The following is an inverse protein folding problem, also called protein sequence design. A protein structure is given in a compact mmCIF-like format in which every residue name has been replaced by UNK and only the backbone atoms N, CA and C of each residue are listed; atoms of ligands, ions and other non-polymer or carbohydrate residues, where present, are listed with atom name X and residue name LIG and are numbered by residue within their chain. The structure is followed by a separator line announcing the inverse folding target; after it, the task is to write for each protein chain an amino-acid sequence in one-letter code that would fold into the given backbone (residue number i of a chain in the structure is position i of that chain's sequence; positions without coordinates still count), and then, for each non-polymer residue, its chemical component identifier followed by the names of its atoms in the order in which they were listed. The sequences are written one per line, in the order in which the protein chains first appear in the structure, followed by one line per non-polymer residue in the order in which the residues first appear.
data_IF_854171234256
#
_entry.id   IF_854171234256
#
_cell.length_a   1.000
_cell.length_b   1.000
_cell.length_c   1.000
_cell.angle_alpha   90.00
_cell.angle_beta   90.00
_cell.angle_gamma   90.00
#
_symmetry.space_group_name_H-M   'P 1'
#
loop_
_entity.id
_entity.type
_entity.pdbx_description
1 polymer ?
#
# COMPACT_ATOMS: atom_id res chain seq x y z
N UNK A 1 -16.64 -17.18 -29.53
CA UNK A 1 -16.84 -16.10 -28.73
C UNK A 1 -18.08 -16.57 -28.04
N UNK A 2 -18.21 -16.07 -27.04
CA UNK A 2 -19.28 -16.58 -25.57
C UNK A 2 -20.16 -15.38 -25.73
N UNK A 3 -21.21 -15.88 -25.86
CA UNK A 3 -22.50 -15.13 -25.64
C UNK A 3 -23.12 -14.68 -24.51
N UNK A 4 -21.86 -14.63 -23.53
CA UNK A 4 -22.52 -14.90 -22.05
C UNK A 4 -21.91 -13.63 -21.14
N UNK A 5 -22.09 -13.11 -20.00
CA UNK A 5 -21.54 -12.20 -18.95
C UNK A 5 -21.71 -13.25 -17.79
N UNK A 6 -20.83 -13.20 -16.61
CA UNK A 6 -20.95 -13.66 -15.46
C UNK A 6 -21.02 -12.47 -14.79
N UNK A 7 -22.26 -12.55 -13.79
CA UNK A 7 -22.93 -11.29 -13.19
C UNK A 7 -22.88 -11.81 -11.82
N UNK A 8 -22.44 -10.43 -10.55
CA UNK A 8 -22.43 -10.91 -9.55
C UNK A 8 -23.45 -9.69 -8.85
N UNK A 9 -24.18 -9.99 -8.06
CA UNK A 9 -25.83 -9.07 -7.07
C UNK A 9 -25.52 -9.61 -5.37
N UNK A 10 -25.25 -9.00 -4.72
CA UNK A 10 -25.24 -9.65 -2.98
C UNK A 10 -24.58 -11.14 -3.20
N UNK A 11 -23.94 -11.00 -3.43
CA UNK A 11 -22.95 -12.02 -3.20
C UNK A 11 -23.54 -13.05 -4.17
N UNK A 12 -24.60 -13.57 -5.07
CA UNK A 12 -25.15 -14.22 -6.22
C UNK A 12 -24.53 -14.31 -7.23
N UNK A 13 -24.19 -15.32 -7.98
CA UNK A 13 -23.59 -15.72 -9.37
C UNK A 13 -25.16 -15.26 -9.98
N UNK A 14 -24.97 -14.43 -11.58
CA UNK A 14 -25.94 -14.85 -12.31
C UNK A 14 -25.11 -14.73 -13.67
N UNK A 15 -26.02 -15.41 -14.91
CA UNK A 15 -25.44 -15.46 -16.29
C UNK A 15 -26.04 -14.45 -16.83
N UNK A 16 -25.72 -13.59 -17.52
CA UNK A 16 -26.22 -12.61 -18.50
C UNK A 16 -26.02 -13.30 -20.30
N UNK A 17 -26.71 -13.86 -20.72
CA UNK A 17 -26.82 -14.57 -21.62
C UNK A 17 -27.70 -14.10 -23.26
N UNK A 18 -26.67 -13.76 -24.39
CA UNK A 18 -27.69 -13.21 -25.04
C UNK A 18 -28.41 -13.69 -26.01
N UNK A 19 -29.61 -13.52 -26.51
CA UNK A 19 -30.31 -14.50 -27.32
C UNK A 19 -30.47 -13.66 -28.61
N UNK A 20 -31.19 -13.82 -29.58
CA UNK A 20 -31.33 -13.13 -30.63
C UNK A 20 -31.95 -12.06 -30.64
N UNK A 21 -33.01 -12.06 -30.27
CA UNK A 21 -34.11 -10.33 -29.63
C UNK A 21 -34.47 -10.17 -28.39
N UNK A 22 -33.31 -10.95 -26.96
CA UNK A 22 -33.69 -11.21 -26.02
C UNK A 22 -32.03 -11.13 -25.32
N UNK A 23 -31.91 -11.14 -23.59
CA UNK A 23 -31.52 -11.24 -23.00
C UNK A 23 -31.64 -11.86 -21.15
N UNK A 24 -31.22 -12.98 -21.37
CA UNK A 24 -31.02 -13.64 -19.69
C UNK A 24 -30.57 -12.85 -18.83
N UNK A 25 -30.98 -12.96 -18.17
CA UNK A 25 -30.47 -12.69 -16.42
C UNK A 25 -30.55 -13.97 -15.62
N UNK A 26 -29.87 -15.06 -15.64
CA UNK A 26 -29.88 -16.16 -14.96
C UNK A 26 -29.29 -16.39 -13.52
N UNK A 27 -30.08 -16.40 -13.00
CA UNK A 27 -29.67 -16.14 -11.04
C UNK A 27 -28.85 -18.06 -10.88
N UNK A 28 -27.66 -18.07 -11.43
CA UNK A 28 -26.57 -19.61 -11.04
C UNK A 28 -26.82 -19.59 -9.27
N UNK A 29 -28.20 -20.45 -9.09
CA UNK A 29 -27.87 -21.24 -7.86
C UNK A 29 -26.69 -22.28 -7.88
N UNK A 30 -26.31 -22.98 -6.65
CA UNK A 30 -25.42 -24.31 -6.37
C UNK A 30 -25.82 -25.09 -7.36
N UNK A 31 -26.68 -25.11 -8.10
CA UNK A 31 -27.72 -26.34 -8.74
C UNK A 31 -27.58 -26.30 -10.37
N UNK A 32 -27.03 -25.43 -10.75
CA UNK A 32 -26.41 -26.00 -12.20
C UNK A 32 -25.17 -27.04 -12.20
N UNK A 33 -25.56 -28.22 -12.61
CA UNK A 33 -24.49 -29.37 -13.06
C UNK A 33 -24.05 -28.82 -14.57
N UNK A 34 -22.75 -29.32 -14.76
CA UNK A 34 -21.97 -29.01 -16.19
C UNK A 34 -22.93 -28.87 -17.68
N UNK A 35 -23.86 -30.57 -17.28
CA UNK A 35 -24.63 -30.53 -18.27
C UNK A 35 -26.02 -29.13 -18.93
N UNK A 36 -26.18 -28.83 -17.49
CA UNK A 36 -27.52 -27.60 -17.47
C UNK A 36 -26.58 -26.25 -17.65
N UNK A 37 -25.47 -26.22 -17.61
CA UNK A 37 -24.67 -24.72 -17.56
C UNK A 37 -24.37 -24.72 -19.16
N UNK A 38 -23.83 -26.15 -20.40
CA UNK A 38 -23.66 -25.90 -21.44
C UNK A 38 -24.81 -25.46 -22.50
N UNK A 39 -25.53 -26.49 -22.11
CA UNK A 39 -26.95 -25.58 -22.68
C UNK A 39 -27.75 -24.58 -22.41
N UNK A 40 -27.42 -23.48 -21.31
CA UNK A 40 -27.67 -22.54 -20.86
C UNK A 40 -26.37 -21.67 -22.43
N UNK A 41 -25.61 -21.94 -21.73
CA UNK A 41 -23.83 -20.96 -22.32
C UNK A 41 -24.51 -21.18 -24.24
N UNK A 42 -24.69 -22.29 -24.27
CA UNK A 42 -25.13 -22.53 -25.93
C UNK A 42 -26.43 -21.60 -26.82
N UNK A 43 -26.76 -20.88 -25.54
CA UNK A 43 -27.32 -19.84 -26.11
C UNK A 43 -29.65 -20.17 -26.73
N UNK A 44 -29.51 -21.69 -26.52
CA UNK A 44 -30.48 -22.70 -27.64
C UNK A 44 -31.80 -22.64 -26.77
N UNK A 45 -31.33 -22.25 -25.38
CA UNK A 45 -32.28 -22.65 -24.30
C UNK A 45 -34.13 -21.82 -24.44
N UNK A 46 -34.78 -22.90 -25.09
CA UNK A 46 -36.40 -22.05 -25.09
C UNK A 46 -36.60 -21.66 -23.60
N UNK A 47 -37.67 -20.95 -23.57
CA UNK A 47 -38.17 -19.98 -22.11
C UNK A 47 -38.82 -21.77 -21.24
N UNK A 48 -39.36 -22.40 -22.15
CA UNK A 48 -39.73 -23.60 -21.35
C UNK A 48 -38.70 -24.29 -20.31
N UNK A 49 -37.53 -24.65 -20.86
CA UNK A 49 -36.35 -25.49 -21.17
C UNK A 49 -35.48 -24.83 -19.47
N UNK A 50 -35.50 -23.71 -19.25
CA UNK A 50 -35.19 -22.38 -18.70
C UNK A 50 -36.03 -23.06 -16.93
N UNK A 51 -36.97 -22.96 -17.65
CA UNK A 51 -38.10 -22.78 -16.38
C UNK A 51 -38.82 -24.42 -15.69
N UNK A 52 -38.05 -25.23 -16.46
CA UNK A 52 -38.17 -26.72 -16.17
C UNK A 52 -36.57 -27.29 -15.61
N UNK A 53 -35.74 -26.27 -15.39
CA UNK A 53 -34.50 -26.19 -14.71
C UNK A 53 -35.36 -25.61 -13.86
N UNK A 54 -35.84 -24.92 -13.15
CA UNK A 54 -35.99 -24.24 -11.96
C UNK A 54 -35.32 -23.22 -11.67
N UNK A 55 -34.99 -22.13 -13.00
CA UNK A 55 -33.97 -21.13 -12.45
C UNK A 55 -34.61 -20.30 -12.68
N UNK A 56 -34.19 -19.29 -11.85
CA UNK A 56 -34.58 -17.89 -11.74
C UNK A 56 -34.06 -16.95 -12.98
N UNK A 57 -35.19 -16.38 -13.51
CA UNK A 57 -34.29 -15.26 -14.21
C UNK A 57 -35.09 -13.82 -14.56
N UNK A 58 -34.70 -13.10 -15.47
CA UNK A 58 -34.53 -11.70 -15.54
C UNK A 58 -34.63 -11.55 -17.05
N UNK A 59 -36.07 -11.25 -17.91
CA UNK A 59 -35.85 -11.35 -19.31
C UNK A 59 -35.93 -10.07 -19.77
N UNK A 60 -34.66 -9.34 -20.76
CA UNK A 60 -34.91 -8.20 -20.79
C UNK A 60 -35.07 -8.07 -22.53
N UNK A 61 -36.19 -7.56 -23.07
CA UNK A 61 -36.31 -7.75 -23.94
C UNK A 61 -35.16 -6.31 -25.21
N UNK A 62 -33.96 -7.02 -25.89
CA UNK A 62 -33.54 -5.84 -26.70
C UNK A 62 -33.92 -4.54 -27.01
N UNK A 63 -35.06 -4.17 -27.41
CA UNK A 63 -36.01 -3.59 -28.24
C UNK A 63 -35.86 -2.54 -26.91
N UNK A 64 -35.87 -3.25 -25.53
CA UNK A 64 -36.45 -2.28 -24.62
C UNK A 64 -34.79 -2.27 -23.71
N UNK A 65 -33.95 -2.46 -24.14
CA UNK A 65 -32.60 -2.11 -23.20
C UNK A 65 -31.89 -0.63 -24.26
N UNK A 66 -32.22 0.59 -23.10
CA UNK A 66 -31.63 1.60 -23.49
C UNK A 66 -30.27 1.79 -23.95
N UNK A 67 -29.48 1.26 -23.29
CA UNK A 67 -27.70 1.77 -23.24
C UNK A 67 -27.65 0.56 -21.70
N UNK A 68 -26.15 0.43 -21.90
CA UNK A 68 -25.50 -0.42 -21.12
C UNK A 68 -24.45 0.63 -20.41
N UNK A 69 -23.93 0.77 -19.52
CA UNK A 69 -22.54 1.43 -18.75
C UNK A 69 -21.91 0.66 -18.07
N UNK A 70 -20.78 0.73 -18.30
CA UNK A 70 -19.66 0.11 -17.19
C UNK A 70 -18.80 0.92 -16.94
N UNK A 71 -18.61 1.28 -15.35
CA UNK A 71 -18.21 1.51 -14.38
C UNK A 71 -17.12 0.85 -13.37
N UNK A 72 -16.22 1.30 -13.23
CA UNK A 72 -15.02 0.49 -12.29
C UNK A 72 -15.72 0.86 -10.85
N UNK A 73 -16.03 0.37 -10.19
CA UNK A 73 -15.67 0.68 -8.19
C UNK A 73 -15.04 -0.35 -7.60
N UNK A 74 -14.71 0.36 -6.09
CA UNK A 74 -13.75 -0.41 -5.46
C UNK A 74 -13.67 -2.07 -5.45
N UNK A 75 -15.25 -2.35 -5.87
CA UNK A 75 -15.44 -3.88 -5.39
C UNK A 75 -15.35 -4.48 -6.77
N UNK A 76 -15.46 -3.77 -8.37
CA UNK A 76 -14.98 -4.30 -9.26
C UNK A 76 -15.70 -3.53 -10.13
N UNK A 77 -15.48 -4.45 -11.72
CA UNK A 77 -16.34 -3.51 -12.71
C UNK A 77 -17.85 -3.67 -12.26
N UNK A 78 -18.21 -2.46 -12.45
CA UNK A 78 -19.86 -2.77 -12.67
C UNK A 78 -21.17 -2.32 -14.13
N UNK A 79 -21.40 -3.22 -14.46
CA UNK A 79 -22.25 -3.05 -15.60
C UNK A 79 -23.74 -2.99 -15.11
N UNK A 80 -24.27 -1.68 -15.76
CA UNK A 80 -25.50 -0.79 -15.54
C UNK A 80 -26.01 -1.41 -16.98
N UNK A 81 -27.32 -1.47 -16.66
CA UNK A 81 -28.26 -1.84 -17.41
C UNK A 81 -29.61 -0.53 -17.78
N UNK A 82 -29.47 -0.43 -18.53
CA UNK A 82 -30.64 0.77 -18.87
C UNK A 82 -31.55 0.59 -19.35
N UNK A 83 -32.50 -0.13 -18.67
CA UNK A 83 -34.03 -0.55 -19.84
C UNK A 83 -35.14 0.50 -19.41
N UNK A 84 -36.08 0.66 -20.49
CA UNK A 84 -37.45 1.22 -20.14
C UNK A 84 -37.91 1.71 -18.80
N UNK A 85 -37.83 0.82 -18.05
CA UNK A 85 -38.69 1.05 -16.83
C UNK A 85 -37.54 1.24 -15.48
N UNK A 86 -36.49 0.38 -15.64
CA UNK A 86 -35.50 0.45 -14.50
C UNK A 86 -34.09 0.35 -14.50
N UNK A 87 -32.98 0.58 -13.62
CA UNK A 87 -31.48 0.12 -13.60
C UNK A 87 -31.44 -0.92 -13.01
N UNK A 88 -30.77 -1.94 -13.59
CA UNK A 88 -30.33 -3.14 -13.26
C UNK A 88 -28.54 -2.78 -13.22
N UNK A 89 -28.01 -2.80 -12.02
CA UNK A 89 -26.86 -2.95 -12.09
C UNK A 89 -25.87 -4.48 -10.99
N UNK A 90 -25.13 -4.85 -11.51
CA UNK A 90 -24.40 -6.31 -11.21
C UNK A 90 -22.84 -5.52 -11.23
N UNK A 91 -21.91 -5.95 -10.89
CA UNK A 91 -20.71 -6.16 -10.94
C UNK A 91 -20.21 -7.59 -12.03
N UNK A 92 -19.43 -7.29 -12.29
CA UNK A 92 -18.88 -8.33 -13.46
C UNK A 92 -17.79 -9.38 -12.46
N UNK A 93 -18.33 -10.59 -12.57
CA UNK A 93 -17.54 -11.74 -11.55
C UNK A 93 -16.54 -12.18 -11.98
N UNK A 94 -16.05 -11.39 -13.91
CA UNK A 94 -14.76 -12.15 -14.41
C UNK A 94 -14.41 -10.68 -14.92
N UNK A 95 -12.97 -10.86 -15.69
CA UNK A 95 -12.35 -9.81 -16.06
C UNK A 95 -12.19 -9.98 -17.21
N UNK A 96 -13.72 -9.27 -18.24
CA UNK A 96 -14.29 -9.35 -19.78
C UNK A 96 -13.16 -8.16 -20.44
N UNK A 97 -12.91 -8.25 -21.11
CA UNK A 97 -12.75 -7.22 -22.63
C UNK A 97 -13.96 -6.58 -22.93
N UNK A 98 -13.15 -5.45 -23.01
CA UNK A 98 -14.10 -4.61 -23.75
C UNK A 98 -14.53 -4.91 -25.49
N UNK A 99 -14.28 -6.03 -25.78
CA UNK A 99 -14.58 -6.77 -27.08
C UNK A 99 -15.12 -7.46 -26.83
N UNK A 100 -15.24 -8.60 -26.02
CA UNK A 100 -16.25 -9.43 -24.96
C UNK A 100 -18.01 -8.94 -24.83
N UNK A 101 -17.43 -7.81 -24.25
CA UNK A 101 -18.78 -7.59 -23.64
C UNK A 101 -19.73 -6.56 -25.22
N UNK A 102 -18.82 -6.26 -26.00
CA UNK A 102 -19.57 -5.36 -27.36
C UNK A 102 -20.25 -6.80 -28.08
N UNK A 103 -19.37 -7.94 -27.92
CA UNK A 103 -19.94 -8.77 -28.71
C UNK A 103 -21.20 -9.12 -28.09
N UNK A 104 -21.76 -9.19 -26.53
CA UNK A 104 -22.84 -9.87 -26.23
C UNK A 104 -23.44 -8.76 -26.43
N UNK A 105 -23.49 -7.26 -26.69
CA UNK A 105 -24.49 -5.96 -26.39
C UNK A 105 -24.40 -5.66 -27.82
N UNK A 106 -23.80 -6.27 -29.48
CA UNK A 106 -23.65 -6.36 -30.62
C UNK A 106 -25.21 -5.96 -31.13
N UNK A 107 -25.19 -4.64 -31.89
CA UNK A 107 -26.72 -4.15 -32.17
C UNK A 107 -27.71 -3.30 -31.45
N UNK A 108 -27.40 -3.39 -29.74
CA UNK A 108 -27.62 -1.85 -29.05
C UNK A 108 -26.89 -0.82 -29.40
N UNK A 109 -27.82 0.00 -30.02
CA UNK A 109 -27.81 1.50 -30.89
C UNK A 109 -27.19 2.50 -30.19
N UNK A 110 -27.25 2.02 -28.43
CA UNK A 110 -26.48 3.11 -27.31
C UNK A 110 -25.89 2.10 -26.45
N UNK A 111 -25.03 1.65 -27.08
CA UNK A 111 -23.64 1.11 -26.29
C UNK A 111 -23.07 2.13 -25.73
N UNK A 112 -22.92 2.62 -24.75
CA UNK A 112 -21.71 4.20 -24.47
C UNK A 112 -21.01 3.14 -23.58
N UNK A 113 -19.77 3.00 -24.01
CA UNK A 113 -18.72 3.02 -23.17
C UNK A 113 -18.53 4.00 -22.47
N UNK A 114 -18.62 3.94 -21.07
CA UNK A 114 -18.81 5.07 -20.10
C UNK A 114 -17.97 6.38 -20.47
N UNK A 115 -18.65 7.59 -20.91
CA UNK A 115 -18.37 8.56 -20.65
C UNK A 115 -17.56 8.84 -20.42
N UNK A 116 -17.17 8.45 -18.61
CA UNK A 116 -16.02 8.71 -18.09
C UNK A 116 -15.78 6.88 -17.98
N UNK A 117 -15.30 6.36 -19.02
CA UNK A 117 -14.30 5.11 -18.90
C UNK A 117 -13.23 5.45 -18.54
N UNK A 118 -13.62 4.31 -17.23
CA UNK A 118 -13.04 4.88 -15.79
C UNK A 118 -11.69 4.79 -16.16
N UNK A 119 -11.18 6.17 -15.32
CA UNK A 119 -9.57 6.20 -15.19
C UNK A 119 -8.76 5.69 -15.29
N UNK A 120 -8.78 4.21 -15.48
CA UNK A 120 -8.86 2.72 -15.68
C UNK A 120 -8.58 2.40 -17.01
N UNK A 121 -9.31 2.81 -18.02
CA UNK A 121 -9.33 2.53 -19.24
C UNK A 121 -8.44 3.34 -20.00
N UNK A 122 -8.49 4.51 -20.00
CA UNK A 122 -7.69 5.90 -20.78
C UNK A 122 -6.31 5.98 -19.65
N UNK A 123 -5.96 5.38 -17.95
CA UNK A 123 -4.63 4.92 -18.37
C UNK A 123 -3.82 3.64 -18.67
N UNK A 124 -4.79 2.51 -19.18
CA UNK A 124 -4.34 1.40 -19.52
C UNK A 124 -3.88 1.91 -21.03
N UNK A 125 -4.86 2.60 -22.22
CA UNK A 125 -4.80 2.74 -23.07
C UNK A 125 -3.19 3.47 -23.41
N UNK A 126 -3.07 4.81 -22.62
CA UNK A 126 -1.99 5.75 -22.49
C UNK A 126 -0.74 5.25 -22.52
N UNK A 127 -0.86 4.40 -21.10
CA UNK A 127 0.32 3.51 -21.07
C UNK A 127 0.63 2.21 -22.26
N UNK A 128 -0.40 1.52 -22.73
CA UNK A 128 0.08 0.89 -23.87
C UNK A 128 0.96 1.82 -25.02
N UNK A 129 0.65 3.08 -25.23
CA UNK A 129 0.91 3.62 -26.30
C UNK A 129 2.02 3.75 -25.94
N UNK A 130 2.32 3.80 -24.67
CA UNK A 130 4.11 4.71 -24.65
C UNK A 130 5.11 3.50 -24.52
N UNK A 131 4.11 2.60 -23.93
CA UNK A 131 5.52 1.80 -23.63
C UNK A 131 6.15 1.07 -25.25
N UNK A 132 7.53 0.94 -24.93
CA UNK A 132 8.19 0.11 -25.99
C UNK A 132 8.85 -1.04 -25.49
N UNK A 133 8.84 -2.36 -26.28
CA UNK A 133 9.56 -3.41 -26.00
C UNK A 133 10.82 -3.70 -25.41
N UNK A 134 11.55 -3.04 -25.65
CA UNK A 134 13.07 -2.90 -25.43
C UNK A 134 13.07 -2.40 -24.55
N UNK A 135 12.31 -0.97 -23.90
CA UNK A 135 12.50 -1.02 -22.49
C UNK A 135 12.01 -1.34 -21.90
N UNK A 136 10.55 -2.17 -22.10
CA UNK A 136 10.07 -3.13 -20.94
C UNK A 136 10.85 -4.39 -20.74
N UNK A 137 11.67 -4.98 -21.67
CA UNK A 137 12.69 -5.94 -21.33
C UNK A 137 13.83 -5.91 -20.01
N UNK A 138 14.43 -4.05 -20.00
CA UNK A 138 14.96 -3.55 -18.84
C UNK A 138 13.76 -3.54 -17.79
N UNK A 139 12.82 -3.09 -17.87
CA UNK A 139 12.26 -2.19 -16.57
C UNK A 139 11.99 -3.23 -16.15
N UNK A 140 11.34 -4.47 -16.59
CA UNK A 140 10.95 -5.27 -15.55
C UNK A 140 11.70 -6.03 -14.56
N UNK A 141 13.22 -6.65 -14.85
CA UNK A 141 14.12 -6.87 -13.93
C UNK A 141 13.92 -6.11 -12.92
N UNK A 142 14.35 -4.75 -13.38
CA UNK A 142 14.53 -3.56 -12.34
C UNK A 142 12.96 -3.53 -11.31
N UNK A 143 11.94 -3.63 -11.66
CA UNK A 143 10.87 -3.84 -10.56
C UNK A 143 10.92 -4.91 -9.56
N UNK A 144 11.32 -6.12 -9.71
CA UNK A 144 11.94 -7.38 -9.16
C UNK A 144 12.59 -6.90 -8.28
N UNK A 145 13.75 -6.72 -8.90
CA UNK A 145 14.43 -6.32 -7.97
C UNK A 145 14.34 -5.80 -6.76
N UNK A 146 13.55 -4.71 -7.12
CA UNK A 146 13.50 -3.31 -6.31
C UNK A 146 12.65 -4.12 -5.11
N UNK A 147 11.31 -4.58 -5.54
CA UNK A 147 10.15 -5.56 -4.68
C UNK A 147 11.40 -6.02 -3.61
N UNK A 148 11.99 -7.05 -4.37
CA UNK A 148 13.15 -7.72 -3.16
C UNK A 148 13.56 -7.16 -2.55
N UNK A 149 14.54 -6.30 -2.61
CA UNK A 149 15.11 -4.81 -1.66
C UNK A 149 14.25 -4.43 -0.76
N UNK A 150 13.01 -4.55 -1.20
CA UNK A 150 11.77 -3.88 0.11
C UNK A 150 11.65 -5.02 0.94
N UNK A 151 11.60 -6.16 0.40
CA UNK A 151 11.39 -7.23 1.50
C UNK A 151 12.58 -7.62 1.99
N UNK A 152 13.73 -7.47 1.91
CA UNK A 152 14.73 -7.33 2.32
C UNK A 152 15.18 -6.12 3.89
N UNK A 153 14.66 -4.52 2.85
CA UNK A 153 14.34 -3.96 4.19
C UNK A 153 14.21 -4.53 5.58
N UNK A 154 12.57 -5.13 5.10
CA UNK A 154 12.18 -5.50 6.25
C UNK A 154 12.67 -6.68 7.41
N UNK A 155 13.09 -7.37 6.61
CA UNK A 155 14.10 -8.29 6.79
C UNK A 155 15.38 -7.95 8.17
N UNK A 156 15.54 -6.69 7.70
CA UNK A 156 17.12 -6.22 7.99
C UNK A 156 16.70 -5.39 9.71
N UNK A 157 15.56 -5.07 10.14
CA UNK A 157 15.19 -4.88 11.15
C UNK A 157 15.42 -6.12 11.92
N UNK A 158 15.53 -7.15 11.94
CA UNK A 158 15.98 -8.20 13.11
C UNK A 158 17.35 -8.56 12.33
N UNK A 159 17.94 -8.36 11.34
CA UNK A 159 19.65 -8.98 11.24
C UNK A 159 20.29 -7.47 11.82
N UNK A 160 20.09 -6.54 11.27
CA UNK A 160 20.71 -5.27 11.91
C UNK A 160 20.93 -4.54 13.15
N UNK A 161 21.61 -5.03 13.60
CA UNK A 161 21.86 -3.99 15.74
C UNK A 161 21.21 -2.53 15.45
N UNK A 162 21.09 -2.17 16.33
CA UNK A 162 20.56 -0.74 16.41
C UNK A 162 21.56 0.34 16.00
N UNK A 163 20.67 1.72 15.17
CA UNK A 163 21.85 2.88 15.30
C UNK A 163 22.62 2.10 13.57
N UNK A 164 22.57 1.37 13.30
CA UNK A 164 22.92 0.69 11.92
C UNK A 164 22.87 1.65 10.37
N UNK A 165 23.67 2.71 10.47
CA UNK A 165 23.52 3.79 9.65
C UNK A 165 23.20 3.40 7.94
N UNK A 166 24.16 2.33 7.52
CA UNK A 166 23.98 1.36 6.34
C UNK A 166 22.75 0.64 5.82
N UNK A 167 22.29 0.21 6.60
CA UNK A 167 21.17 -0.08 6.76
C UNK A 167 19.65 0.63 6.36
N UNK A 168 19.88 2.02 7.33
CA UNK A 168 19.28 2.82 7.18
C UNK A 168 19.14 4.00 5.90
N UNK A 169 20.04 4.17 5.25
CA UNK A 169 20.53 4.44 4.29
C UNK A 169 20.17 3.45 2.45
N UNK A 170 20.45 2.45 3.08
CA UNK A 170 19.73 1.41 1.92
C UNK A 170 18.01 1.16 2.16
N UNK A 171 17.74 1.39 3.09
CA UNK A 171 16.31 1.55 3.31
C UNK A 171 15.43 3.08 2.55
N UNK A 172 16.08 4.41 2.65
CA UNK A 172 15.74 4.92 2.13
C UNK A 172 16.28 4.97 0.43
N UNK A 173 17.44 4.83 0.22
CA UNK A 173 17.92 4.63 -1.45
C UNK A 173 16.79 3.76 -1.83
N UNK A 174 16.81 2.80 -1.65
CA UNK A 174 15.51 1.77 -2.12
C UNK A 174 14.43 2.36 -2.46
N UNK A 175 13.84 3.59 -1.09
CA UNK A 175 12.60 3.97 -1.56
C UNK A 175 12.77 4.95 -2.56
N UNK A 176 13.63 6.03 -2.03
CA UNK A 176 14.15 6.51 -3.14
C UNK A 176 13.79 6.74 -4.89
N UNK A 177 14.89 5.78 -5.06
CA UNK A 177 14.84 5.42 -6.61
C UNK A 177 13.85 4.74 -6.80
N UNK A 178 13.04 4.04 -6.40
CA UNK A 178 11.06 3.41 -6.53
C UNK A 178 10.23 4.57 -6.95
N UNK A 179 10.73 5.55 -5.95
CA UNK A 179 9.69 6.53 -6.30
C UNK A 179 10.35 7.63 -7.63
N UNK A 180 11.47 7.30 -7.53
CA UNK A 180 11.71 8.11 -9.12
C UNK A 180 11.37 7.28 -9.94
N UNK A 181 11.42 6.39 -10.36
CA UNK A 181 11.14 5.47 -11.20
C UNK A 181 9.47 5.59 -11.54
N UNK A 182 8.97 5.40 -10.18
CA UNK A 182 7.69 5.43 -10.34
C UNK A 182 7.42 6.97 -11.16
N UNK A 183 7.83 7.67 -10.85
CA UNK A 183 7.97 9.38 -11.28
C UNK A 183 8.26 9.52 -13.41
N UNK A 184 9.30 9.13 -13.17
CA UNK A 184 9.75 9.32 -14.52
C UNK A 184 9.46 8.19 -15.19
N UNK A 185 8.82 7.08 -15.02
CA UNK A 185 8.73 5.99 -15.96
C UNK A 185 7.27 5.47 -15.43
N UNK A 186 5.91 6.10 -15.90
CA UNK A 186 5.15 6.20 -15.27
C UNK A 186 4.10 5.01 -16.05
N UNK A 187 4.46 4.82 -17.34
CA UNK A 187 4.10 3.85 -18.05
C UNK A 187 4.66 2.40 -17.81
N UNK A 188 5.68 2.29 -16.84
CA UNK A 188 6.00 1.08 -16.72
C UNK A 188 5.87 0.20 -15.04
N UNK A 189 5.83 1.24 -14.53
CA UNK A 189 5.39 1.39 -13.17
C UNK A 189 4.06 1.82 -12.44
N UNK A 190 3.33 0.96 -11.52
CA UNK A 190 2.36 1.35 -10.74
C UNK A 190 2.83 0.84 -9.53
N UNK A 191 1.37 1.96 -8.73
CA UNK A 191 1.43 1.43 -6.94
C UNK A 191 0.29 0.85 -7.18
N UNK A 192 -0.89 0.81 -7.79
CA UNK A 192 -1.91 0.12 -7.98
C UNK A 192 -1.61 -1.61 -8.47
N UNK A 193 -2.57 -2.74 -7.48
CA UNK A 193 -2.71 -3.74 -8.19
C UNK A 193 -3.54 -4.43 -9.45
N UNK A 194 -2.70 -5.31 -10.15
CA UNK A 194 -2.44 -6.25 -11.39
C UNK A 194 -4.04 -5.76 -12.14
N UNK A 195 -4.96 -6.53 -11.17
CA UNK A 195 -6.37 -6.76 -11.35
C UNK A 195 -7.44 -5.46 -12.49
N UNK A 196 -6.66 -4.18 -12.24
CA UNK A 196 -6.88 -2.86 -13.10
C UNK A 196 -6.55 -3.39 -14.33
N UNK A 197 -5.75 -3.34 -14.67
CA UNK A 197 -5.07 -3.57 -15.96
C UNK A 197 -5.77 -4.63 -16.88
N UNK A 198 -6.00 -5.69 -16.16
CA UNK A 198 -6.41 -6.99 -17.07
C UNK A 198 -8.16 -6.80 -17.60
N UNK A 199 -8.10 -6.08 -17.04
CA UNK A 199 -10.17 -5.84 -16.96
C UNK A 199 -10.56 -4.98 -18.13
N UNK A 200 -9.47 -4.17 -19.11
CA UNK A 200 -9.72 -3.13 -19.92
C UNK A 200 -9.21 -3.54 -21.53
N UNK A 201 -9.29 -4.65 -21.18
CA UNK A 201 -8.48 -5.22 -22.94
C UNK A 201 -7.31 -4.78 -22.94
N UNK A 202 -6.67 -4.59 -22.27
CA UNK A 202 -5.50 -3.46 -22.94
C UNK A 202 -4.54 -4.00 -22.08
N UNK A 203 -3.31 -5.08 -22.69
CA UNK A 203 -2.23 -5.71 -21.91
C UNK A 203 -0.88 -4.52 -21.48
N UNK A 204 -1.19 -3.79 -20.99
CA UNK A 204 -0.47 -3.17 -20.23
C UNK A 204 0.98 -3.48 -19.83
N UNK A 205 2.07 -3.57 -19.66
CA UNK A 205 2.73 -4.71 -18.89
C UNK A 205 3.09 -3.83 -17.82
N UNK A 206 2.67 -3.79 -16.37
CA UNK A 206 3.06 -3.24 -15.73
C UNK A 206 4.04 -3.70 -14.72
N UNK A 207 4.50 -3.46 -14.05
CA UNK A 207 5.41 -3.22 -12.15
C UNK A 207 5.28 -2.69 -11.24
N UNK A 208 4.41 -3.47 -10.42
CA UNK A 208 4.37 -2.96 -9.05
C UNK A 208 5.46 -2.56 -7.85
N UNK A 209 5.69 -1.31 -7.55
CA UNK A 209 6.61 -0.90 -6.73
C UNK A 209 5.97 -0.33 -5.30
N UNK A 210 4.52 -1.10 -5.07
CA UNK A 210 4.08 -0.82 -3.28
C UNK A 210 4.88 -1.74 -2.62
N UNK A 211 5.82 -2.95 -2.77
CA UNK A 211 6.57 -3.00 -1.73
C UNK A 211 7.60 -2.48 -1.50
N UNK A 212 8.15 -1.97 -2.57
CA UNK A 212 9.54 -1.25 -2.62
C UNK A 212 9.40 -0.18 -2.53
N UNK A 213 8.36 0.63 -1.93
CA UNK A 213 7.83 1.81 -1.51
C UNK A 213 7.77 2.02 -0.10
N UNK A 214 6.42 1.12 0.22
CA UNK A 214 6.02 1.11 1.75
C UNK A 214 6.73 -0.06 2.65
N UNK A 215 7.64 -1.20 2.10
CA UNK A 215 8.46 -2.00 3.11
C UNK A 215 9.30 -1.11 3.75
N UNK A 216 10.28 -0.41 2.99
CA UNK A 216 11.18 0.08 3.44
C UNK A 216 10.69 1.09 4.73
N UNK A 217 9.76 2.25 4.37
CA UNK A 217 9.60 3.23 4.82
C UNK A 217 8.92 2.64 6.55
N UNK A 218 8.06 1.93 6.42
CA UNK A 218 7.28 0.80 7.43
C UNK A 218 8.74 0.45 8.41
N UNK A 219 9.45 -0.32 8.07
CA UNK A 219 10.97 -0.78 7.99
C UNK A 219 12.16 0.34 9.01
N UNK A 220 11.67 1.72 8.49
CA UNK A 220 12.41 2.78 8.62
C UNK A 220 11.28 3.64 9.91
N UNK A 221 9.94 3.27 9.98
CA UNK A 221 9.86 3.33 11.13
C UNK A 221 9.45 3.14 12.14
N UNK A 222 9.31 1.54 12.38
CA UNK A 222 9.29 0.40 13.65
C UNK A 222 10.69 0.81 13.79
N UNK A 223 12.22 1.05 13.27
CA UNK A 223 13.28 1.05 13.77
C UNK A 223 13.22 2.18 14.44
N UNK A 224 12.84 3.35 14.33
CA UNK A 224 12.85 4.26 14.67
C UNK A 224 12.09 4.80 16.00
N UNK A 225 10.94 4.35 16.04
CA UNK A 225 10.18 3.75 17.40
C UNK A 225 11.09 2.98 18.31
N UNK A 226 11.62 2.16 17.69
CA UNK A 226 12.63 1.28 18.83
C UNK A 226 14.25 1.74 19.17
N UNK A 227 14.58 2.44 18.03
CA UNK A 227 15.77 2.81 18.82
C UNK A 227 16.12 4.33 19.03
N UNK A 228 14.79 5.29 19.66
CA UNK A 228 15.10 6.68 19.59
C UNK A 228 14.02 6.47 20.59
N UNK A 229 13.94 7.57 21.52
CA UNK A 229 13.06 8.37 23.16
C UNK A 229 12.92 9.70 22.37
N UNK A 230 11.70 10.04 21.69
CA UNK A 230 11.91 11.30 21.76
C UNK A 230 10.91 12.25 22.77
N UNK A 231 12.37 13.44 22.80
CA UNK A 231 12.07 14.35 23.65
C UNK A 231 10.75 15.43 23.54
N UNK A 232 10.56 15.23 22.14
CA UNK A 232 9.14 15.91 22.00
C UNK A 232 8.81 15.78 20.23
N UNK A 233 7.93 14.91 20.80
CA UNK A 233 6.92 14.54 19.24
C UNK A 233 6.35 15.58 18.53
N UNK A 234 5.98 16.97 18.90
CA UNK A 234 5.53 18.16 18.12
C UNK A 234 6.61 18.31 16.43
N UNK A 235 7.89 18.51 17.09
CA UNK A 235 8.42 18.72 15.87
C UNK A 235 8.63 17.64 14.59
N UNK A 236 9.01 16.65 15.57
CA UNK A 236 8.73 15.32 14.44
C UNK A 236 7.45 15.21 13.51
N UNK A 237 6.34 15.02 14.63
CA UNK A 237 4.95 15.18 13.30
C UNK A 237 5.05 16.42 12.70
N UNK A 238 5.41 17.58 13.11
CA UNK A 238 5.64 19.03 12.10
C UNK A 238 6.18 18.54 10.67
N UNK A 239 7.19 17.96 10.75
CA UNK A 239 8.17 17.82 9.58
C UNK A 239 8.06 16.37 9.11
N UNK A 240 7.16 15.43 9.58
CA UNK A 240 6.71 14.32 8.76
C UNK A 240 5.34 14.35 8.27
N UNK A 241 4.55 15.52 8.49
CA UNK A 241 3.31 16.23 7.61
C UNK A 241 3.85 17.27 6.22
N UNK A 242 5.31 18.01 6.64
CA UNK A 242 5.33 18.47 5.64
C UNK A 242 6.30 17.56 4.37
N UNK A 243 7.07 16.71 5.18
CA UNK A 243 7.50 16.05 4.09
C UNK A 243 6.89 15.27 3.02
N UNK A 244 5.77 14.54 4.16
CA UNK A 244 4.98 13.65 3.44
C UNK A 244 3.89 14.44 2.63
N UNK A 245 3.30 15.87 2.72
CA UNK A 245 2.63 16.74 1.59
C UNK A 245 3.92 16.89 0.61
N UNK A 246 5.31 17.19 0.50
CA UNK A 246 6.15 17.39 0.15
C UNK A 246 6.02 16.24 -1.41
N UNK A 247 6.23 14.72 -0.62
CA UNK A 247 6.06 13.39 -1.61
C UNK A 247 4.97 13.29 -2.26
N UNK A 248 3.61 13.63 -1.81
CA UNK A 248 2.49 13.69 -2.37
C UNK A 248 2.66 14.72 -3.54
N UNK A 249 2.82 16.07 -3.29
CA UNK A 249 2.79 16.83 -4.49
C UNK A 249 3.73 16.44 -5.44
N UNK A 250 4.90 15.74 -5.26
CA UNK A 250 6.01 15.55 -6.10
C UNK A 250 5.17 14.15 -7.07
N UNK A 251 4.49 13.63 -6.35
CA UNK A 251 3.46 12.41 -6.98
C UNK A 251 2.65 12.97 -7.67
N UNK A 252 1.83 13.77 -7.54
CA UNK A 252 0.89 14.68 -8.29
C UNK A 252 1.57 15.36 -8.86
N UNK A 253 2.64 15.25 -9.06
CA UNK A 253 3.22 16.41 -10.22
C UNK A 253 3.77 15.59 -11.56
N UNK A 254 3.76 14.71 -10.84
CA UNK A 254 4.60 13.71 -12.39
C UNK A 254 3.76 12.51 -12.70
N UNK A 255 3.17 11.94 -11.30
CA UNK A 255 2.23 10.77 -12.05
C UNK A 255 0.38 11.14 -12.69
N UNK A 256 0.64 10.78 -13.46
CA UNK A 256 -0.80 11.10 -14.11
C UNK A 256 -1.75 10.26 -13.39
N UNK A 257 -1.64 8.84 -12.70
CA UNK A 257 -2.28 7.96 -12.16
C UNK A 257 -2.83 8.66 -10.77
N UNK A 258 -2.10 9.18 -10.27
CA UNK A 258 -2.52 10.12 -9.13
C UNK A 258 -3.21 10.93 -9.32
N UNK A 259 -2.59 12.22 -10.20
CA UNK A 259 -3.76 13.10 -10.78
C UNK A 259 -5.34 12.59 -11.01
N UNK A 260 -5.47 11.34 -11.74
CA UNK A 260 -7.01 11.17 -12.16
C UNK A 260 -7.53 10.61 -11.29
N UNK A 261 -6.88 9.88 -10.06
CA UNK A 261 -8.01 8.84 -9.20
C UNK A 261 -7.54 9.55 -7.73
N UNK A 262 -9.08 10.12 -7.55
CA UNK A 262 -9.28 10.63 -6.14
C UNK A 262 -9.14 10.00 -4.67
N UNK A 263 -9.33 8.48 -4.71
CA UNK A 263 -8.81 7.57 -3.95
C UNK A 263 -7.25 7.60 -3.69
N UNK A 264 -7.02 7.23 -4.96
CA UNK A 264 -5.51 6.87 -5.01
C UNK A 264 -4.41 8.69 -4.42
N UNK A 265 -4.69 9.50 -4.78
CA UNK A 265 -4.52 10.64 -3.75
C UNK A 265 -5.09 10.71 -2.43
N UNK A 266 -6.07 10.19 -1.72
CA UNK A 266 -6.13 10.42 -0.13
C UNK A 266 -4.83 9.06 -0.19
N UNK A 267 -4.82 8.01 -0.83
CA UNK A 267 -3.86 6.59 -0.25
C UNK A 267 -2.99 7.22 0.30
N UNK A 268 -2.20 7.62 -0.92
CA UNK A 268 -0.82 8.65 -1.64
C UNK A 268 -0.63 9.31 -0.43
N UNK A 269 -1.42 10.57 0.15
CA UNK A 269 -1.19 11.52 1.10
C UNK A 269 -1.21 10.72 2.40
N UNK A 270 -1.76 9.85 2.87
CA UNK A 270 -2.27 9.15 3.98
C UNK A 270 -0.91 8.20 4.14
N UNK A 271 -0.99 7.37 3.14
CA UNK A 271 0.50 6.45 3.41
C UNK A 271 1.89 7.88 3.49
N UNK A 272 2.32 8.71 2.88
CA UNK A 272 3.08 9.35 2.91
C UNK A 272 3.86 10.11 4.03
N UNK A 273 2.54 10.75 4.41
CA UNK A 273 2.73 10.92 5.86
C UNK A 273 3.15 10.09 7.22
N UNK A 274 2.38 8.95 7.09
CA UNK A 274 2.75 8.04 7.78
C UNK A 274 4.26 7.27 7.65
N UNK A 275 4.90 7.19 6.85
CA UNK A 275 5.69 6.90 6.51
C UNK A 275 7.02 8.17 6.28
N UNK A 276 6.44 8.76 6.66
CA UNK A 276 7.80 10.33 6.93
C UNK A 276 8.31 10.12 8.47
N UNK A 277 7.44 9.29 9.09
CA UNK A 277 7.99 9.40 10.57
C UNK A 277 9.15 8.92 10.83
N UNK A 278 9.12 7.80 10.34
CA UNK A 278 10.57 7.37 10.17
C UNK A 278 11.72 7.64 9.15
N UNK A 279 11.18 8.03 8.46
CA UNK A 279 12.39 9.13 7.27
C UNK A 279 12.66 9.85 7.99
N UNK A 280 12.01 10.73 8.27
CA UNK A 280 12.48 12.27 8.95
C UNK A 280 13.09 12.00 10.26
N UNK A 281 13.08 10.59 11.01
CA UNK A 281 14.07 10.85 12.25
C UNK A 281 14.83 9.90 11.72
N UNK A 282 15.36 8.66 10.99
CA UNK A 282 16.38 7.97 10.44
C UNK A 282 17.09 9.36 9.62
N UNK A 283 16.47 10.38 9.03
CA UNK A 283 17.34 11.31 7.88
C UNK A 283 18.19 12.71 8.82
N UNK A 284 16.87 12.61 10.16
CA UNK A 284 17.69 13.68 11.34
C UNK A 284 18.62 12.67 12.31
N UNK A 285 18.51 11.68 12.70
CA UNK A 285 20.13 10.95 12.81
C UNK A 285 21.18 10.75 12.01
N UNK A 286 21.25 9.91 10.93
CA UNK A 286 22.16 10.17 9.64
C UNK A 286 22.93 11.99 9.52
N UNK A 287 22.02 12.88 9.65
CA UNK A 287 22.84 13.78 9.07
C UNK A 287 23.20 14.68 10.49
N UNK A 288 23.31 14.17 11.42
CA UNK A 288 23.23 14.80 12.79
C UNK A 288 25.18 14.53 13.22
N UNK A 289 25.40 16.20 12.66
CA UNK A 289 27.24 16.28 12.58
C UNK A 289 27.84 16.97 14.07
N UNK A 290 26.81 17.30 14.94
CA UNK A 290 27.09 17.84 15.87
C UNK A 290 27.32 16.47 17.02
N UNK A 291 28.01 17.18 18.10
CA UNK A 291 28.53 15.92 19.39
C UNK A 291 27.52 16.10 20.17
N UNK A 292 27.82 14.50 20.51
CA UNK A 292 26.27 14.37 21.05
C UNK A 292 26.29 14.76 22.60
N UNK A 293 25.30 15.27 23.03
CA UNK A 293 24.88 16.01 24.66
C UNK A 293 25.01 14.41 25.32
N UNK A 294 25.42 14.60 26.77
CA UNK A 294 25.23 13.64 27.63
C UNK A 294 24.76 14.18 29.12
N UNK A 295 23.27 13.48 29.63
CA UNK A 295 23.41 13.86 31.06
C UNK A 295 22.72 12.40 31.51
N UNK A 296 22.66 12.89 33.13
CA UNK A 296 22.94 11.93 34.19
C UNK A 296 21.37 12.01 34.87
N UNK A 297 20.34 11.12 34.11
CA UNK A 297 18.90 11.05 34.70
C UNK A 297 19.03 9.99 35.87
N UNK A 298 17.38 9.86 36.49
CA UNK A 298 17.17 9.32 37.56
C UNK A 298 16.28 8.17 36.73
N UNK A 299 16.31 6.95 37.03
CA UNK A 299 15.31 6.06 36.94
C UNK A 299 13.76 5.82 37.26
N UNK A 300 13.25 6.25 36.63
CA UNK A 300 11.42 6.16 37.32
C UNK A 300 11.03 4.98 37.44
N UNK A 301 10.90 4.26 36.14
CA UNK A 301 10.38 3.02 35.82
C UNK A 301 11.39 2.21 34.86
N UNK A 302 11.26 0.67 35.12
CA UNK A 302 11.46 -0.10 33.56
C UNK A 302 10.51 -1.07 33.63
N UNK A 303 9.98 -0.97 32.00
CA UNK A 303 8.59 -1.88 31.19
C UNK A 303 9.50 -3.15 30.19
N UNK A 304 8.42 -4.19 30.19
CA UNK A 304 8.69 -4.66 29.86
C UNK A 304 7.05 -4.59 28.45
N UNK A 305 7.62 -4.74 27.63
CA UNK A 305 6.29 -4.10 26.24
C UNK A 305 6.23 -5.82 25.86
N UNK A 306 5.39 -7.46 26.15
CA UNK A 306 5.74 -8.17 25.73
C UNK A 306 5.11 -8.47 24.59
N UNK A 307 5.83 -8.66 23.36
CA UNK A 307 5.52 -8.73 22.18
C UNK A 307 5.00 -9.69 21.74
N UNK A 308 3.51 -10.17 21.59
CA UNK A 308 3.05 -11.81 20.92
C UNK A 308 3.72 -11.99 19.98
N UNK A 309 4.71 -13.27 20.28
CA UNK A 309 5.70 -14.20 20.02
C UNK A 309 7.13 -13.62 19.84
N UNK A 310 7.32 -13.55 21.29
CA UNK A 310 8.38 -13.54 21.90
C UNK A 310 9.55 -11.81 21.41
N UNK A 311 9.60 -11.01 21.31
CA UNK A 311 10.33 -9.65 20.51
C UNK A 311 9.70 -9.06 21.51
N UNK A 312 9.95 -9.22 23.02
CA UNK A 312 9.80 -8.17 23.93
C UNK A 312 11.23 -6.86 23.53
N UNK A 313 9.85 -5.63 24.22
CA UNK A 313 10.62 -4.66 23.71
C UNK A 313 11.12 -4.30 25.48
N UNK A 314 12.28 -3.23 25.28
CA UNK A 314 12.56 -3.20 26.84
C UNK A 314 12.70 -1.61 27.39
N UNK A 315 11.89 -0.90 27.68
CA UNK A 315 11.81 0.52 28.10
C UNK A 315 12.31 0.97 29.56
N UNK A 316 13.02 2.30 29.62
CA UNK A 316 13.06 2.90 30.78
C UNK A 316 12.83 4.12 31.01
N UNK A 317 11.90 5.01 31.82
CA UNK A 317 11.57 5.61 32.14
C UNK A 317 12.28 6.50 32.93
N UNK A 318 12.39 7.66 32.27
CA UNK A 318 13.72 8.87 33.57
C UNK A 318 13.07 9.81 33.71
N UNK A 319 14.14 10.36 34.75
CA UNK A 319 13.58 11.94 34.78
C UNK A 319 14.84 12.32 34.51
N UNK A 320 14.41 13.42 33.84
CA UNK A 320 15.50 15.13 33.75
C UNK A 320 15.71 16.10 34.96
N UNK A 321 16.56 16.13 35.10
CA UNK A 321 16.66 18.06 35.91
C UNK A 321 15.84 18.71 35.82
N UNK A 322 15.14 19.03 34.85
CA UNK A 322 14.02 19.79 34.55
C UNK A 322 12.08 19.43 34.81
N UNK A 323 12.88 18.23 35.79
CA UNK A 323 11.25 17.52 35.55
C UNK A 323 9.95 16.78 34.52
N UNK A 324 10.92 16.54 33.36
CA UNK A 324 9.91 16.11 32.28
C UNK A 324 10.69 14.55 32.59
N UNK A 325 9.85 14.15 32.09
CA UNK A 325 10.11 12.23 32.08
C UNK A 325 10.03 12.18 30.65
N UNK A 326 10.84 10.83 29.82
CA UNK A 326 10.88 10.53 28.88
C UNK A 326 11.01 8.78 29.00
N UNK A 327 10.39 8.16 28.22
CA UNK A 327 10.63 6.72 28.00
C UNK A 327 11.62 6.48 26.74
N UNK A 328 12.65 5.67 27.32
CA UNK A 328 13.99 5.00 26.43
C UNK A 328 13.67 3.80 26.20
N UNK A 329 14.12 3.46 24.89
CA UNK A 329 13.94 2.09 24.52
C UNK A 329 15.42 1.22 24.70
N UNK A 330 15.48 0.30 25.38
CA UNK A 330 16.57 0.08 26.12
C UNK A 330 16.85 -1.44 25.68
N UNK A 331 18.64 -1.87 25.85
CA UNK A 331 18.45 -3.06 25.38
C UNK A 331 18.28 -4.06 27.14
N UNK A 332 18.02 -5.76 26.40
CA UNK A 332 17.62 -6.58 27.27
C UNK A 332 18.54 -6.51 28.40
N UNK A 333 20.21 -6.34 27.81
CA UNK A 333 21.61 -5.99 28.53
C UNK A 333 21.37 -4.56 29.65
N UNK A 334 21.15 -4.01 29.55
CA UNK A 334 20.79 -2.76 30.23
C UNK A 334 19.64 -2.96 31.20
N UNK A 335 18.32 -3.47 30.58
CA UNK A 335 17.05 -3.72 31.61
C UNK A 335 17.76 -4.45 32.99
N UNK A 336 18.51 -5.46 32.87
CA UNK A 336 18.93 -6.39 33.58
C UNK A 336 20.09 -5.56 35.14
N UNK A 337 20.37 -4.66 34.49
CA UNK A 337 21.29 -3.92 35.20
C UNK A 337 20.69 -2.93 35.90
N UNK A 338 19.88 -1.81 35.47
CA UNK A 338 18.97 -1.08 36.27
C UNK A 338 17.87 -1.25 36.46
N UNK A 339 17.78 -0.37 37.99
CA UNK A 339 16.14 -0.48 38.37
C UNK A 339 15.88 0.92 39.09
N UNK A 340 14.48 1.23 39.51
CA UNK A 340 14.13 2.43 39.64
C UNK A 340 14.92 3.42 40.61
N UNK A 341 15.29 4.45 40.99
CA UNK A 341 16.06 5.02 41.56
C UNK A 341 17.36 5.05 41.16
N UNK A 342 17.76 4.33 40.31
CA UNK A 342 19.13 3.86 39.77
C UNK A 342 19.71 5.51 38.78
N UNK A 343 21.09 5.39 39.11
CA UNK A 343 21.90 7.17 38.05
C UNK A 343 21.93 6.25 36.64
N UNK A 344 21.29 6.58 35.40
CA UNK A 344 21.83 6.12 34.41
C UNK A 344 22.31 8.02 33.78
N UNK A 345 23.61 7.49 32.36
CA UNK A 345 23.80 8.07 31.41
C UNK A 345 23.03 8.24 30.55
N UNK A 346 22.53 9.29 29.66
CA UNK A 346 21.75 9.40 28.71
C UNK A 346 22.35 10.50 27.42
N UNK A 347 22.34 9.55 26.01
CA UNK A 347 22.59 10.39 25.18
C UNK A 347 21.79 10.90 24.48
N UNK A 348 21.47 12.38 24.38
CA UNK A 348 20.88 12.96 24.05
C UNK A 348 21.58 13.56 22.27
N UNK A 349 20.82 12.97 21.14
CA UNK A 349 21.74 13.93 19.86
C UNK A 349 20.63 14.84 19.65
N UNK A 350 21.00 15.93 18.97
CA UNK A 350 19.99 16.94 17.80
C UNK A 350 20.71 17.07 16.42
N UNK A 351 19.87 16.56 15.55
CA UNK A 351 19.94 16.14 14.84
C UNK A 351 19.77 17.28 13.46
N UNK A 352 20.47 17.00 12.11
CA UNK A 352 20.32 18.40 11.11
C UNK A 352 18.82 18.86 11.44
N UNK A 353 17.47 18.38 11.63
CA UNK A 353 16.28 19.20 11.66
C UNK A 353 16.24 19.55 12.94
N UNK A 354 17.33 19.86 14.14
CA UNK A 354 17.22 20.24 15.41
C UNK A 354 16.02 19.69 16.32
N UNK A 355 15.50 17.99 15.89
CA UNK A 355 14.72 17.29 16.42
C UNK A 355 15.41 16.52 17.32
N UNK A 356 15.04 16.91 18.86
CA UNK A 356 16.07 15.86 19.85
C UNK A 356 16.08 14.58 20.13
N UNK A 357 16.62 13.56 20.14
CA UNK A 357 16.18 12.30 20.75
C UNK A 357 17.50 11.49 21.68
N UNK A 358 16.89 11.21 22.53
CA UNK A 358 17.67 10.27 23.37
C UNK A 358 17.88 8.82 23.06
N UNK A 359 19.03 8.02 22.91
CA UNK A 359 18.84 6.72 22.02
C UNK A 359 19.85 5.66 22.82
N UNK A 360 20.73 6.07 23.43
CA UNK A 360 21.73 5.41 24.33
C UNK A 360 21.22 5.73 26.23
N UNK A 361 21.11 4.30 26.87
CA UNK A 361 21.15 4.44 28.40
C UNK A 361 22.34 3.87 28.71
N UNK A 362 23.09 4.00 29.62
CA UNK A 362 24.37 2.98 30.32
C UNK A 362 24.07 3.60 31.31
N UNK A 363 24.08 2.22 32.61
CA UNK A 363 24.29 2.58 34.32
C UNK A 363 25.37 3.47 34.81
N UNK A 364 25.22 4.16 35.63
CA UNK A 364 26.39 5.15 36.11
C UNK A 364 26.49 4.17 37.44
N UNK A 365 28.01 2.94 36.91
CA UNK A 365 28.44 2.19 38.13
C UNK A 365 28.95 3.50 39.35
N UNK A 366 28.49 3.68 40.63
CA UNK A 366 28.81 4.06 41.36
C UNK A 366 30.13 3.67 41.99
N UNK A 367 30.97 5.19 41.45
CA UNK A 367 32.03 5.58 42.67
C UNK A 367 33.19 4.84 42.53
N UNK A 368 33.41 3.75 42.13
CA UNK A 368 34.73 2.72 41.82
C UNK A 368 35.02 3.29 40.10
N UNK A 369 34.71 3.95 39.45
CA UNK A 369 34.83 4.04 37.95
C UNK A 369 35.29 5.71 37.97
N UNK A 370 34.85 6.65 38.59
CA UNK A 370 34.73 7.70 38.55
C UNK A 370 36.34 8.36 38.05
N UNK A 371 37.49 8.00 38.63
CA UNK A 371 38.68 7.73 38.61
C UNK A 371 39.71 6.30 37.25
N UNK A 372 38.51 6.67 35.93
CA UNK A 372 38.95 5.39 35.26
C UNK A 372 38.84 6.49 34.02
N UNK A 373 40.00 7.04 33.59
CA UNK A 373 40.36 8.34 32.33
C UNK A 373 38.96 8.09 31.36
N UNK A 374 38.29 8.93 30.94
CA UNK A 374 37.92 9.05 29.61
C UNK A 374 37.78 9.43 28.91
N UNK A 375 38.56 7.42 28.33
CA UNK A 375 38.47 7.27 27.01
C UNK A 375 37.58 7.88 25.91
N UNK A 376 37.74 9.24 25.45
CA UNK A 376 36.84 9.49 24.26
C UNK A 376 37.10 8.41 23.11
N UNK A 377 36.02 7.59 22.49
CA UNK A 377 35.89 6.71 21.90
C UNK A 377 35.99 7.50 20.73
N UNK A 378 36.83 6.87 19.37
CA UNK A 378 36.86 7.64 18.33
C UNK A 378 34.64 7.71 17.48
N UNK A 379 34.89 9.00 17.11
CA UNK A 379 33.38 8.80 16.56
C UNK A 379 33.47 7.83 15.56
N UNK A 380 32.15 6.77 15.18
CA UNK A 380 32.41 5.96 13.63
C UNK A 380 32.59 6.82 12.27
#
# INVERSE_FOLDING_TARGET
MDNYLLLQKNSRISLLVKYTDRYHIIAVNNKLDDDKEEKVLAGNCSDAVIDEMGLTRVTIMAKDLRGVAIGGCCAGDVIVLYTKDKKLKYVLSDDYSNEEINVVFTGIERFQPPKNGGSKSRKAEWRTEMQTESVWKVMKPIGVILNFCGIVCLFGICLFGRLNALWSIFCLVTMAVSIGLYCFFPQYFSIMGKKEYKRVGYTAKVNHLNVAIVAPALALTFRSMSDFGFLNWIPVLIASVVSGLVVTIIMYIFSKEVRENTSLKIVVLLLSVLCSIGIVEQLNHLANFDADEYQICTVIDTEIYDGRKHIDQYYCTVAFASGSEVEIPISRSVYKKIQSGDLVTIYIGKGALGIEYAYFVEPVFSEASANADVKLWPSP
#
